data_IF_760515722447
#
_entry.id   IF_760515722447
#
_cell.length_a   1.000
_cell.length_b   1.000
_cell.length_c   1.000
_cell.angle_alpha   90.00
_cell.angle_beta   90.00
_cell.angle_gamma   90.00
#
_symmetry.space_group_name_H-M   'P 1'
#
loop_
_entity.id
_entity.type
_entity.pdbx_description
1 polymer ?
#
# COMPACT_ATOMS: atom_id res chain seq x y z
N UNK A 1 -24.20 35.70 -0.72
CA UNK A 1 -23.85 33.83 -0.91
C UNK A 1 -24.21 33.54 -2.49
N UNK A 2 -23.78 32.70 -2.84
CA UNK A 2 -24.31 32.08 -4.15
C UNK A 2 -23.97 30.74 -4.28
N UNK A 3 -25.47 29.99 -3.74
CA UNK A 3 -25.52 28.38 -3.39
C UNK A 3 -24.82 27.82 -5.40
N UNK A 4 -23.82 27.37 -5.31
CA UNK A 4 -24.01 26.46 -6.52
C UNK A 4 -24.40 25.36 -6.78
N UNK A 5 -25.57 25.48 -7.34
CA UNK A 5 -26.45 24.24 -7.81
C UNK A 5 -25.48 22.64 -8.04
N UNK A 6 -25.86 22.21 -7.63
CA UNK A 6 -24.89 21.14 -7.60
C UNK A 6 -25.08 20.69 -9.44
N UNK A 7 -23.78 20.28 -10.01
CA UNK A 7 -23.72 19.70 -11.31
C UNK A 7 -24.40 18.46 -11.51
N UNK A 8 -25.20 18.45 -12.60
CA UNK A 8 -25.25 16.71 -13.15
C UNK A 8 -24.24 15.71 -13.06
N UNK A 9 -23.25 16.53 -12.89
CA UNK A 9 -21.90 15.94 -12.83
C UNK A 9 -21.23 15.31 -11.52
N UNK A 10 -22.10 16.19 -10.70
CA UNK A 10 -21.74 15.55 -9.16
C UNK A 10 -23.22 14.82 -8.23
N UNK A 11 -23.65 14.43 -8.99
CA UNK A 11 -24.74 13.60 -8.54
C UNK A 11 -24.42 12.20 -8.14
N UNK A 12 -24.66 11.26 -7.31
CA UNK A 12 -24.72 10.20 -7.24
C UNK A 12 -23.17 9.75 -7.11
N UNK A 13 -22.31 10.70 -6.67
CA UNK A 13 -21.08 9.98 -6.65
C UNK A 13 -20.32 8.75 -5.26
N UNK A 14 -21.64 8.32 -4.26
CA UNK A 14 -21.39 7.76 -3.50
C UNK A 14 -20.38 6.43 -3.46
N UNK A 15 -19.45 5.97 -3.18
CA UNK A 15 -18.68 5.28 -3.25
C UNK A 15 -19.35 3.40 -3.52
N UNK A 16 -19.31 2.89 -4.66
CA UNK A 16 -20.04 2.16 -5.30
C UNK A 16 -18.93 0.87 -5.26
N UNK A 17 -18.89 -0.33 -5.84
CA UNK A 17 -18.01 -1.54 -6.69
C UNK A 17 -17.68 -0.77 -7.86
N UNK A 18 -17.87 0.47 -8.63
CA UNK A 18 -17.98 0.59 -9.72
C UNK A 18 -16.90 1.57 -9.92
N UNK A 19 -16.35 2.70 -8.88
CA UNK A 19 -15.80 3.65 -8.93
C UNK A 19 -14.89 3.95 -7.48
N UNK A 20 -15.28 2.88 -6.44
CA UNK A 20 -14.27 2.39 -5.28
C UNK A 20 -14.00 1.48 -5.20
N UNK A 21 -12.64 0.88 -4.80
CA UNK A 21 -11.81 0.17 -3.71
C UNK A 21 -10.55 0.30 -2.81
N UNK A 22 -10.66 -0.04 -2.26
CA UNK A 22 -9.73 -0.05 -0.93
C UNK A 22 -8.38 -0.15 -1.41
N UNK A 23 -7.42 1.04 -1.35
CA UNK A 23 -6.58 0.62 -2.09
C UNK A 23 -5.50 -0.01 -0.37
N UNK A 24 -5.06 -0.88 -0.87
CA UNK A 24 -3.73 -1.52 0.37
C UNK A 24 -2.87 -1.78 -0.21
N UNK A 25 -1.84 -1.54 1.22
CA UNK A 25 -0.19 -0.90 0.71
C UNK A 25 0.29 -1.80 -0.11
N UNK A 26 0.43 -2.78 0.07
CA UNK A 26 0.12 -3.71 -1.47
C UNK A 26 -0.07 -3.41 -2.96
N UNK A 27 -1.16 -2.76 -2.74
CA UNK A 27 -2.06 -2.61 -4.40
C UNK A 27 -1.45 -1.01 -4.57
N UNK A 28 -0.94 0.00 -3.31
CA UNK A 28 -0.40 1.14 -3.56
C UNK A 28 0.43 1.04 -4.20
N UNK A 29 1.84 0.01 -3.80
CA UNK A 29 2.90 0.35 -4.10
C UNK A 29 2.81 -0.39 -5.52
N UNK A 30 2.39 -1.48 -6.15
CA UNK A 30 2.57 -2.15 -7.10
C UNK A 30 1.49 -1.21 -8.21
N UNK A 31 0.91 0.07 -8.19
CA UNK A 31 0.14 1.07 -9.14
C UNK A 31 0.86 1.71 -8.88
N UNK A 32 1.68 1.97 -8.30
CA UNK A 32 2.40 3.64 -7.82
C UNK A 32 3.50 2.97 -9.26
N UNK A 33 4.04 1.65 -9.16
CA UNK A 33 5.46 1.07 -9.72
C UNK A 33 4.97 1.47 -11.11
N UNK A 34 3.62 1.10 -11.23
CA UNK A 34 3.13 0.96 -13.05
C UNK A 34 2.90 1.87 -13.56
N UNK A 35 2.42 3.09 -12.62
CA UNK A 35 1.66 4.18 -13.39
C UNK A 35 3.10 5.35 -13.33
N UNK A 36 4.20 5.25 -12.86
CA UNK A 36 4.87 6.57 -12.36
C UNK A 36 6.06 5.15 -12.21
N UNK A 37 7.41 4.70 -12.91
CA UNK A 37 8.32 4.03 -12.83
C UNK A 37 9.32 4.66 -12.45
N UNK A 38 9.95 5.50 -12.74
CA UNK A 38 11.07 6.51 -12.72
C UNK A 38 10.70 7.41 -11.92
N UNK A 39 9.62 7.55 -11.15
CA UNK A 39 9.58 8.65 -9.95
C UNK A 39 10.48 7.82 -8.55
N UNK A 40 11.24 8.91 -8.38
CA UNK A 40 11.48 8.88 -6.90
C UNK A 40 11.01 8.28 -5.56
N UNK A 41 10.89 7.46 -5.29
CA UNK A 41 10.30 6.79 -4.22
C UNK A 41 10.77 6.58 -2.79
N UNK A 42 11.91 6.24 -2.51
CA UNK A 42 12.90 6.40 -1.63
C UNK A 42 14.32 6.89 -1.44
N UNK A 43 14.54 8.02 -0.64
CA UNK A 43 15.62 8.78 -0.28
C UNK A 43 16.38 8.08 1.13
N UNK A 44 17.30 7.48 0.76
CA UNK A 44 17.65 7.50 2.29
C UNK A 44 19.30 7.32 1.93
N UNK A 45 19.78 9.14 2.79
CA UNK A 45 20.81 9.65 2.71
C UNK A 45 21.39 10.01 1.25
N UNK A 46 22.29 9.43 0.41
CA UNK A 46 22.66 9.87 -0.87
C UNK A 46 21.68 8.80 -1.67
N UNK A 47 21.69 7.70 -1.53
CA UNK A 47 20.92 6.58 -2.69
C UNK A 47 19.26 6.77 -2.62
N UNK A 48 19.19 7.00 -3.67
CA UNK A 48 17.73 7.25 -3.99
C UNK A 48 17.30 5.99 -4.84
N UNK A 49 16.14 5.60 -4.58
CA UNK A 49 15.67 3.90 -5.41
C UNK A 49 13.93 4.75 -6.42
N UNK A 50 14.19 4.28 -7.60
CA UNK A 50 12.29 4.67 -8.06
C UNK A 50 11.66 3.46 -7.49
N UNK A 51 10.23 4.03 -8.02
CA UNK A 51 9.06 3.30 -7.71
C UNK A 51 9.42 2.08 -8.48
N UNK A 52 9.96 1.40 -9.33
CA UNK A 52 9.78 0.25 -10.08
C UNK A 52 10.99 -0.86 -9.31
N UNK A 53 12.45 -0.03 -9.20
CA UNK A 53 13.01 -1.02 -8.26
C UNK A 53 12.51 -0.95 -6.91
N UNK A 54 11.99 -0.27 -6.28
CA UNK A 54 11.53 -0.13 -5.05
C UNK A 54 10.27 -1.40 -4.86
N UNK A 55 9.67 -1.93 -5.39
CA UNK A 55 8.63 -2.65 -5.87
C UNK A 55 9.04 -4.07 -5.91
N UNK A 56 10.24 -4.29 -6.57
CA UNK A 56 11.01 -5.04 -6.92
C UNK A 56 11.99 -5.75 -5.85
N UNK A 57 12.52 -5.20 -5.37
CA UNK A 57 12.96 -4.91 -3.70
C UNK A 57 12.24 -5.72 -3.24
N UNK A 58 11.06 -5.00 -3.19
CA UNK A 58 9.87 -5.21 -1.87
C UNK A 58 9.73 -6.93 -2.30
N UNK A 59 9.58 -7.39 -3.83
CA UNK A 59 9.12 -8.90 -3.88
C UNK A 59 10.07 -9.63 -3.35
N UNK A 60 11.20 -9.58 -3.78
CA UNK A 60 12.18 -10.03 -3.62
C UNK A 60 12.64 -10.32 -2.53
N UNK A 61 12.68 -9.50 -1.27
CA UNK A 61 12.24 -9.49 -0.57
C UNK A 61 10.99 -10.83 0.32
N UNK A 62 10.36 -10.37 0.04
CA UNK A 62 9.08 -11.26 0.30
C UNK A 62 9.23 -13.03 -0.25
N UNK A 63 9.87 -12.61 -1.53
CA UNK A 63 10.05 -14.67 -1.95
C UNK A 63 10.99 -15.26 -0.51
N UNK A 64 12.06 -14.12 -0.73
CA UNK A 64 13.28 -14.49 0.27
C UNK A 64 12.41 -14.70 2.31
N UNK A 65 12.23 -14.28 2.35
CA UNK A 65 10.75 -14.48 3.40
C UNK A 65 10.03 -15.67 3.88
N UNK A 66 9.15 -16.11 2.44
CA UNK A 66 8.22 -17.06 2.50
C UNK A 66 9.48 -18.61 2.78
N UNK A 67 11.02 -18.36 1.95
CA UNK A 67 11.68 -19.37 1.48
C UNK A 67 11.97 -19.63 2.73
N UNK A 68 12.01 -18.58 3.90
CA UNK A 68 12.64 -19.15 5.49
C UNK A 68 11.08 -19.26 6.26
N UNK A 69 10.10 -19.70 5.57
CA UNK A 69 9.13 -20.56 6.27
C UNK A 69 8.13 -18.70 7.21
N UNK A 70 8.84 -17.70 6.88
CA UNK A 70 8.08 -16.51 7.10
C UNK A 70 6.79 -16.26 5.97
N UNK A 71 5.32 -16.80 6.85
CA UNK A 71 4.09 -16.11 6.34
C UNK A 71 3.64 -15.30 6.48
N UNK A 72 2.36 -15.16 5.73
CA UNK A 72 1.30 -14.02 6.16
C UNK A 72 0.67 -14.70 7.72
N UNK A 73 0.65 -13.43 8.49
CA UNK A 73 0.42 -13.27 10.18
C UNK A 73 1.40 -14.69 11.05
N UNK A 74 2.54 -14.31 10.93
CA UNK A 74 3.17 -15.08 12.53
C UNK A 74 2.57 -14.30 13.64
N UNK A 75 1.89 -14.98 13.74
CA UNK A 75 1.40 -13.89 15.40
C UNK A 75 2.15 -14.45 16.39
N UNK A 76 2.84 -13.11 16.25
CA UNK A 76 3.48 -13.20 17.51
C UNK A 76 2.94 -13.29 18.82
N UNK A 77 3.01 -14.92 19.15
CA UNK A 77 2.06 -15.12 20.23
C UNK A 77 3.09 -14.47 21.47
N UNK A 78 2.65 -13.57 22.38
CA UNK A 78 3.44 -12.69 23.21
C UNK A 78 3.29 -13.98 24.26
N UNK A 79 4.43 -14.43 25.16
CA UNK A 79 4.37 -15.68 26.04
C UNK A 79 3.23 -15.42 26.80
N UNK A 80 2.36 -16.44 27.27
CA UNK A 80 1.05 -16.40 28.09
C UNK A 80 1.10 -15.83 29.31
N UNK A 81 2.40 -15.32 30.07
CA UNK A 81 3.06 -15.03 31.25
C UNK A 81 2.69 -13.19 31.01
N UNK A 82 1.92 -12.80 30.01
CA UNK A 82 1.61 -11.00 30.15
C UNK A 82 0.11 -10.83 31.09
N UNK A 83 -0.01 -11.82 31.07
CA UNK A 83 -1.60 -11.77 31.56
C UNK A 83 -1.98 -11.49 33.37
N UNK A 84 -0.85 -11.76 33.59
CA UNK A 84 -0.84 -10.69 35.19
C UNK A 84 0.01 -9.58 35.75
N UNK A 85 -0.58 -8.27 35.19
CA UNK A 85 -0.14 -7.11 35.61
C UNK A 85 -1.61 -6.32 35.76
#
# INVERSE_FOLDING_TARGET
MIQAASSIFEQNLDPAPANYTPISPLTSIERTASIYPERTAVIRGAVRGNSVETYERCRRLASALLKRGIGKIQKFRLPDQAKEL
#
